data_IF_911171835801
#
_entry.id   IF_911171835801
#
_cell.length_a   1.000
_cell.length_b   1.000
_cell.length_c   1.000
_cell.angle_alpha   90.00
_cell.angle_beta   90.00
_cell.angle_gamma   90.00
#
_symmetry.space_group_name_H-M   'P 1'
#
loop_
_entity.id
_entity.type
_entity.pdbx_description
1 polymer ?
#
# COMPACT_ATOMS: atom_id res chain seq x y z
N UNK A 1 10.55 -9.55 19.95
CA UNK A 1 9.67 -9.51 19.21
C UNK A 1 9.01 -10.09 18.48
N UNK A 2 7.69 -10.88 18.69
CA UNK A 2 7.43 -11.92 17.95
C UNK A 2 6.36 -11.68 16.65
N UNK A 3 5.93 -12.39 16.19
CA UNK A 3 5.27 -11.92 14.49
C UNK A 3 4.14 -13.06 14.25
N UNK A 4 3.11 -13.05 14.01
CA UNK A 4 1.62 -14.25 13.04
C UNK A 4 1.63 -13.86 11.51
N UNK A 5 1.75 -14.95 11.04
CA UNK A 5 0.78 -14.73 9.45
C UNK A 5 -0.58 -14.94 9.69
N UNK A 6 -1.63 -13.30 8.90
CA UNK A 6 -2.75 -13.50 9.38
C UNK A 6 -3.28 -14.04 8.09
N UNK A 7 -3.53 -15.64 7.92
CA UNK A 7 -4.06 -15.67 6.48
C UNK A 7 -5.74 -15.36 6.65
N UNK A 8 -6.34 -14.96 8.10
CA UNK A 8 -7.82 -14.84 7.91
C UNK A 8 -8.07 -13.40 7.20
N UNK A 9 -7.29 -12.27 6.56
CA UNK A 9 -7.00 -11.69 6.13
C UNK A 9 -7.10 -11.74 4.24
N UNK A 10 -6.35 -13.32 4.15
CA UNK A 10 -6.33 -13.26 3.17
C UNK A 10 -7.57 -13.38 2.09
N UNK A 11 -7.45 -12.69 0.53
CA UNK A 11 -8.49 -12.54 -0.32
C UNK A 11 -8.33 -13.55 -1.43
N UNK A 12 -9.00 -14.54 -1.70
CA UNK A 12 -8.63 -15.43 -3.32
C UNK A 12 -8.33 -14.50 -4.60
N UNK A 13 -8.85 -13.24 -4.18
CA UNK A 13 -9.35 -12.63 -5.53
C UNK A 13 -8.02 -11.99 -5.50
N UNK A 14 -6.91 -11.35 -4.16
CA UNK A 14 -5.97 -10.51 -4.38
C UNK A 14 -4.81 -11.40 -3.73
N UNK A 15 -3.14 -10.57 -4.79
CA UNK A 15 -2.42 -11.72 -4.37
C UNK A 15 -1.78 -10.42 -2.97
N UNK A 16 -2.19 -10.68 -1.93
CA UNK A 16 -1.55 -9.99 -0.52
C UNK A 16 -1.63 -10.50 0.78
N UNK A 17 -0.71 -10.46 1.59
CA UNK A 17 -0.13 -10.99 2.43
C UNK A 17 0.15 -10.32 3.47
N UNK A 18 -0.31 -10.70 4.78
CA UNK A 18 -0.77 -9.47 5.90
C UNK A 18 0.26 -10.47 6.77
N UNK A 19 1.28 -9.50 7.76
CA UNK A 19 2.00 -10.19 9.00
C UNK A 19 1.48 -9.17 10.25
N UNK A 20 1.26 -9.76 11.27
CA UNK A 20 1.10 -9.51 12.60
C UNK A 20 2.14 -9.30 13.59
N UNK A 21 2.65 -8.37 13.83
CA UNK A 21 3.86 -7.89 14.61
C UNK A 21 3.54 -7.37 15.88
N UNK A 22 3.68 -8.51 16.90
CA UNK A 22 3.67 -8.05 18.36
C UNK A 22 5.18 -7.52 19.17
N UNK A 23 5.50 -6.59 19.49
CA UNK A 23 6.28 -6.21 20.77
C UNK A 23 5.54 -5.58 22.08
N UNK A 24 6.42 -6.20 22.91
CA UNK A 24 5.49 -6.53 24.41
C UNK A 24 5.83 -5.08 24.98
N UNK A 25 6.44 -3.90 24.36
CA UNK A 25 6.34 -2.33 24.78
C UNK A 25 5.36 -1.67 24.01
N UNK A 26 4.49 -2.10 23.14
CA UNK A 26 3.87 -1.39 21.97
C UNK A 26 2.57 -2.53 21.79
N UNK A 27 1.94 -1.63 20.96
CA UNK A 27 0.52 -2.17 20.15
C UNK A 27 0.85 -3.31 19.32
N UNK A 28 0.18 -3.97 19.19
CA UNK A 28 0.34 -5.06 17.45
C UNK A 28 -0.18 -4.38 16.44
N UNK A 29 0.74 -4.33 15.38
CA UNK A 29 0.61 -3.82 14.47
C UNK A 29 0.65 -5.01 12.92
N UNK A 30 -0.21 -4.48 12.06
CA UNK A 30 -0.34 -4.99 10.79
C UNK A 30 0.71 -4.96 9.61
N UNK A 31 1.45 -5.60 8.98
CA UNK A 31 2.57 -5.28 7.97
C UNK A 31 1.98 -6.12 7.22
N UNK A 32 1.91 -5.67 5.77
CA UNK A 32 1.20 -6.32 4.62
C UNK A 32 1.99 -5.99 3.08
N UNK A 33 1.40 -7.13 2.26
CA UNK A 33 2.20 -6.31 0.84
C UNK A 33 0.82 -6.70 0.26
N UNK A 34 1.01 -6.28 -1.01
CA UNK A 34 -0.32 -5.91 -2.17
C UNK A 34 0.26 -5.89 -3.66
N UNK A 35 0.14 -6.75 -4.22
CA UNK A 35 0.73 -7.04 -5.73
C UNK A 35 -1.00 -6.69 -6.67
N UNK A 36 -1.02 -6.18 -7.44
CA UNK A 36 -2.03 -5.76 -8.57
C UNK A 36 -1.57 -5.91 -10.06
N UNK A 37 -1.69 -7.38 -10.13
CA UNK A 37 -0.81 -7.15 -11.86
C UNK A 37 -1.31 -6.24 -12.56
N UNK A 38 -0.81 -5.83 -14.10
CA UNK A 38 -1.25 -5.37 -15.25
C UNK A 38 -2.28 -5.84 -15.43
N UNK A 39 -3.37 -4.91 -16.11
CA UNK A 39 -4.83 -5.01 -16.91
C UNK A 39 -5.62 -5.83 -15.69
N UNK A 40 -5.57 -5.86 -14.20
CA UNK A 40 -6.50 -6.43 -13.43
C UNK A 40 -7.75 -5.76 -13.36
N UNK A 41 -9.08 -6.57 -13.40
CA UNK A 41 -10.37 -5.72 -13.38
C UNK A 41 -10.77 -5.00 -12.67
N UNK A 42 -11.00 -3.90 -12.29
CA UNK A 42 -11.40 -3.23 -11.58
C UNK A 42 -12.25 -3.08 -10.20
N UNK A 43 -12.88 -4.65 -9.66
CA UNK A 43 -13.55 -5.15 -9.13
C UNK A 43 -12.70 -5.46 -8.05
N UNK A 44 -11.46 -5.71 -8.51
CA UNK A 44 -10.68 -5.96 -7.16
C UNK A 44 -10.05 -5.04 -6.35
N UNK A 45 -10.50 -3.92 -6.96
CA UNK A 45 -10.57 -2.61 -5.34
C UNK A 45 -11.59 -2.59 -4.87
N UNK A 46 -12.57 -3.50 -5.08
CA UNK A 46 -13.89 -3.78 -3.99
C UNK A 46 -13.85 -4.56 -3.15
N UNK A 47 -12.68 -6.20 -4.02
CA UNK A 47 -12.19 -7.03 -2.56
C UNK A 47 -10.77 -5.86 -2.01
N UNK A 48 -10.79 -5.15 -2.23
CA UNK A 48 -9.72 -4.33 -1.66
C UNK A 48 -10.10 -4.17 -0.40
N UNK A 49 -11.12 -2.91 -0.46
CA UNK A 49 -11.86 -2.31 0.66
C UNK A 49 -12.71 -3.66 1.61
N UNK A 50 -12.90 -4.42 0.99
CA UNK A 50 -13.51 -5.76 2.10
C UNK A 50 -12.13 -6.24 3.27
N UNK A 51 -11.29 -5.91 2.70
CA UNK A 51 -9.90 -6.54 3.46
C UNK A 51 -10.01 -5.06 4.39
N UNK A 52 -9.87 -4.04 3.59
CA UNK A 52 -9.66 -2.75 4.98
C UNK A 52 -10.49 -2.31 5.68
N UNK A 53 -11.79 -2.88 5.38
CA UNK A 53 -13.03 -3.08 6.31
C UNK A 53 -12.59 -3.82 7.38
N UNK A 54 -11.77 -5.06 7.40
CA UNK A 54 -11.74 -6.19 7.86
C UNK A 54 -10.85 -5.85 9.43
N UNK A 55 -9.90 -5.12 8.62
CA UNK A 55 -8.60 -4.90 9.32
C UNK A 55 -8.74 -3.56 10.03
N UNK A 56 -9.84 -2.89 9.86
CA UNK A 56 -10.70 -1.45 10.50
C UNK A 56 -11.40 -1.96 11.50
N UNK A 57 -12.62 -2.77 11.46
CA UNK A 57 -12.68 -3.49 12.69
C UNK A 57 -11.77 -3.59 13.85
N UNK A 58 -11.16 -4.23 13.45
CA UNK A 58 -9.67 -4.51 14.33
C UNK A 58 -8.69 -3.66 15.22
N UNK A 59 -9.58 -2.40 14.94
CA UNK A 59 -9.14 -0.99 15.40
C UNK A 59 -7.18 -1.11 15.81
N UNK A 60 -6.60 -1.36 14.63
CA UNK A 60 -4.84 -2.00 14.36
C UNK A 60 -4.53 -1.10 13.36
N UNK A 61 -3.06 -0.40 13.82
CA UNK A 61 -2.32 -0.30 12.79
C UNK A 61 -2.27 -0.62 11.59
N UNK A 62 -2.11 -0.20 10.60
CA UNK A 62 -1.41 -0.72 9.07
C UNK A 62 -0.76 -0.02 8.77
N UNK A 63 0.88 -0.86 8.05
CA UNK A 63 1.51 -0.47 7.08
C UNK A 63 1.28 -1.67 6.03
N UNK A 64 1.15 -0.97 4.35
CA UNK A 64 0.93 -2.16 3.60
C UNK A 64 1.70 -1.60 2.27
N UNK A 65 2.50 -2.10 1.88
CA UNK A 65 3.47 -1.81 1.08
C UNK A 65 2.86 -2.76 -0.15
N UNK A 66 2.99 -2.18 -1.46
CA UNK A 66 3.16 -2.99 -2.65
C UNK A 66 3.67 -2.13 -4.14
N UNK A 67 3.30 -2.72 -4.86
CA UNK A 67 3.10 -2.48 -6.71
C UNK A 67 1.52 -2.58 -7.24
N UNK A 68 1.23 -1.73 -7.67
CA UNK A 68 -0.60 -1.91 -8.43
C UNK A 68 -0.43 -1.81 -9.37
N UNK A 69 0.39 -0.94 -10.08
CA UNK A 69 0.26 -0.81 -11.94
C UNK A 69 -1.18 0.02 -12.06
N UNK A 70 -0.92 1.17 -11.17
CA UNK A 70 -1.56 2.15 -11.39
C UNK A 70 -0.92 3.67 -11.16
N UNK A 71 -1.18 4.66 -11.88
CA UNK A 71 -0.35 5.55 -11.73
C UNK A 71 -1.45 6.86 -10.78
N UNK A 72 -0.70 6.80 -9.55
CA UNK A 72 -0.61 7.75 -8.37
C UNK A 72 -0.40 8.79 -8.21
N UNK A 73 0.14 9.11 -8.87
CA UNK A 73 0.37 10.68 -9.55
C UNK A 73 -0.26 11.64 -9.31
N UNK A 74 -0.60 12.52 -9.33
CA UNK A 74 -1.93 13.77 -9.13
C UNK A 74 -2.30 14.28 -10.88
N UNK A 75 -1.06 14.27 -11.27
CA UNK A 75 -1.82 14.61 -12.89
C UNK A 75 -2.19 13.45 -13.58
N UNK A 76 -1.98 12.32 -12.90
CA UNK A 76 -2.59 10.92 -13.48
C UNK A 76 -4.04 11.07 -13.71
N UNK A 77 -5.23 11.07 -14.91
CA UNK A 77 -6.53 11.43 -14.89
C UNK A 77 -6.76 10.03 -15.05
N UNK A 78 -6.67 8.92 -14.69
CA UNK A 78 -7.21 7.62 -14.86
C UNK A 78 -8.26 7.18 -13.77
N UNK A 79 -9.65 6.39 -14.53
CA UNK A 79 -10.76 6.23 -13.53
C UNK A 79 -10.00 5.07 -12.59
N UNK A 80 -9.05 4.45 -12.61
CA UNK A 80 -8.66 3.59 -11.62
C UNK A 80 -7.49 4.43 -10.44
N UNK A 81 -6.98 5.48 -11.07
CA UNK A 81 -6.28 6.19 -10.07
C UNK A 81 -7.35 7.12 -9.28
N UNK A 82 -8.15 7.42 -9.55
CA UNK A 82 -8.92 8.38 -9.32
C UNK A 82 -10.02 7.33 -8.14
N UNK A 83 -10.71 6.40 -8.25
CA UNK A 83 -11.06 4.88 -7.73
C UNK A 83 -10.44 4.66 -6.37
N UNK A 84 -9.13 4.52 -6.37
CA UNK A 84 -8.09 3.40 -5.12
C UNK A 84 -7.83 5.21 -4.24
N UNK A 85 -8.25 6.22 -5.12
CA UNK A 85 -7.26 7.37 -4.17
C UNK A 85 -8.86 7.83 -3.15
N UNK A 86 -9.92 7.83 -3.99
CA UNK A 86 -11.05 7.52 -3.15
C UNK A 86 -11.15 6.55 -1.95
N UNK A 87 -10.83 5.53 -2.58
CA UNK A 87 -10.63 4.15 -1.17
C UNK A 87 -9.97 4.60 -0.11
N UNK A 88 -8.62 5.03 -0.09
CA UNK A 88 -7.74 5.94 0.77
C UNK A 88 -8.36 6.68 1.22
N UNK A 89 -8.52 7.79 0.74
CA UNK A 89 -9.86 8.84 1.87
C UNK A 89 -10.88 7.98 2.42
N UNK A 90 -11.76 7.91 1.87
CA UNK A 90 -12.97 7.25 2.82
C UNK A 90 -12.51 6.20 3.95
N UNK A 91 -11.54 5.33 3.69
CA UNK A 91 -11.51 4.79 4.87
C UNK A 91 -10.05 5.39 5.87
N UNK A 92 -9.32 6.35 6.01
CA UNK A 92 -8.50 6.97 6.51
C UNK A 92 -6.61 6.62 6.57
N UNK A 93 -7.21 5.93 4.88
CA UNK A 93 -5.32 5.47 4.74
C UNK A 93 -4.89 6.58 3.84
N UNK A 94 -3.41 7.02 4.24
CA UNK A 94 -2.51 7.95 3.91
C UNK A 94 -1.52 7.20 3.21
N UNK A 95 -1.34 7.69 1.73
CA UNK A 95 -0.24 7.46 0.61
C UNK A 95 1.25 7.89 1.01
N UNK A 96 1.89 7.11 1.77
CA UNK A 96 3.20 8.17 1.99
C UNK A 96 4.34 8.67 0.76
N UNK A 97 4.21 7.62 -0.25
CA UNK A 97 5.26 8.36 -1.74
C UNK A 97 4.54 8.80 -2.26
N UNK A 98 5.22 10.08 -2.67
CA UNK A 98 4.67 11.38 -3.34
C UNK A 98 5.28 11.49 -4.69
N UNK A 99 6.67 10.51 -5.03
CA UNK A 99 7.39 11.21 -6.34
C UNK A 99 7.36 9.43 -7.32
N UNK A 100 7.64 9.61 -8.14
CA UNK A 100 7.29 9.00 -8.70
C UNK A 100 8.88 7.15 -8.89
N UNK A 101 7.67 6.10 -8.69
CA UNK A 101 8.97 4.94 -8.41
C UNK A 101 9.49 3.96 -9.03
N UNK A 102 8.69 4.36 -10.62
CA UNK A 102 8.99 4.06 -12.02
C UNK A 102 9.39 5.06 -13.14
N UNK A 103 10.43 5.23 -13.14
CA UNK A 103 10.93 6.10 -13.72
C UNK A 103 11.81 5.24 -15.46
N UNK A 104 11.17 5.72 -16.76
CA UNK A 104 11.75 5.32 -17.94
C UNK A 104 12.27 6.47 -18.79
N UNK A 105 13.30 6.22 -20.22
CA UNK A 105 13.29 7.85 -20.52
C UNK A 105 12.13 8.03 -21.49
N UNK A 106 10.29 7.75 -20.80
CA UNK A 106 9.67 8.28 -22.03
C UNK A 106 9.00 8.42 -20.64
N UNK A 107 8.65 8.21 -19.32
CA UNK A 107 7.18 8.11 -18.77
C UNK A 107 7.65 7.78 -17.32
N UNK A 108 7.25 8.60 -16.27
CA UNK A 108 7.85 8.89 -14.92
C UNK A 108 6.13 8.15 -14.30
N UNK A 109 6.15 7.79 -13.03
CA UNK A 109 4.89 7.14 -12.62
C UNK A 109 5.20 6.45 -11.06
N UNK A 110 3.74 6.85 -10.58
CA UNK A 110 3.79 6.27 -9.12
C UNK A 110 2.95 4.43 -9.18
N UNK A 111 3.58 4.23 -9.48
CA UNK A 111 2.70 2.79 -9.64
C UNK A 111 3.05 1.97 -8.13
N UNK A 112 4.09 1.87 -6.91
CA UNK A 112 3.90 1.31 -5.91
C UNK A 112 3.43 2.34 -4.78
N UNK A 113 3.11 1.64 -3.68
CA UNK A 113 2.34 2.13 -2.69
C UNK A 113 2.84 1.65 -1.35
N UNK A 114 2.83 2.73 -0.20
CA UNK A 114 3.02 2.52 0.85
C UNK A 114 2.21 3.48 1.75
N UNK A 115 0.77 2.74 1.96
CA UNK A 115 0.07 2.98 3.02
C UNK A 115 -0.23 3.07 4.36
N UNK A 116 -1.06 3.87 5.26
CA UNK A 116 -0.88 3.67 6.87
C UNK A 116 -1.97 4.15 7.20
N UNK A 117 -2.65 3.78 8.25
CA UNK A 117 -3.94 4.33 8.81
C UNK A 117 -3.46 5.17 10.12
N UNK A 118 -2.14 5.02 10.57
CA UNK A 118 -1.06 6.04 11.33
C UNK A 118 -0.48 6.85 11.12
N UNK A 119 -0.70 7.94 10.05
CA UNK A 119 0.34 8.68 9.83
C UNK A 119 0.76 9.17 10.39
N UNK A 120 0.32 10.05 11.70
CA UNK A 120 0.71 10.26 13.22
C UNK A 120 2.42 9.59 13.47
N UNK A 121 2.57 8.17 13.08
CA UNK A 121 3.23 7.44 13.50
C UNK A 121 4.79 7.48 12.83
N UNK A 122 4.72 7.81 11.69
CA UNK A 122 5.56 7.98 10.46
C UNK A 122 6.49 9.05 10.83
N UNK A 123 8.46 9.04 10.96
CA UNK A 123 8.36 9.56 11.01
C UNK A 123 9.31 10.24 9.86
N UNK A 124 9.47 9.33 8.75
CA UNK A 124 9.91 9.46 7.34
C UNK A 124 9.85 8.37 6.32
N UNK A 125 9.43 8.78 5.06
CA UNK A 125 9.40 8.13 4.08
C UNK A 125 10.23 8.98 2.72
N UNK A 126 10.32 7.84 1.87
CA UNK A 126 11.08 8.68 0.72
C UNK A 126 11.17 7.01 -0.54
N UNK A 127 11.64 7.74 -1.65
CA UNK A 127 11.66 6.94 -2.55
C UNK A 127 13.29 7.12 -3.44
N UNK A 128 14.37 5.90 -3.58
CA UNK A 128 15.46 5.76 -3.87
C UNK A 128 15.08 5.30 -5.41
N UNK A 129 16.03 5.83 -6.25
CA UNK A 129 16.24 5.43 -7.22
C UNK A 129 17.42 4.79 -8.08
N UNK A 130 17.45 3.57 -8.43
CA UNK A 130 18.29 2.49 -8.36
C UNK A 130 18.46 2.65 -10.26
N UNK A 131 19.71 2.43 -10.39
CA UNK A 131 20.14 2.88 -11.73
C UNK A 131 20.20 1.28 -12.76
N UNK A 132 19.83 0.10 -12.27
CA UNK A 132 19.62 -1.19 -12.46
C UNK A 132 18.61 -1.44 -12.70
N UNK A 133 17.43 -0.51 -12.30
CA UNK A 133 15.87 -0.91 -12.68
C UNK A 133 15.06 0.29 -13.16
N UNK A 134 13.93 -0.02 -13.60
CA UNK A 134 12.95 1.16 -14.03
C UNK A 134 11.84 1.29 -12.73
N UNK A 135 12.42 0.70 -12.06
CA UNK A 135 11.93 0.50 -10.21
C UNK A 135 12.62 1.15 -9.19
N UNK A 136 12.19 1.91 -8.71
CA UNK A 136 12.80 2.49 -7.22
C UNK A 136 12.61 1.96 -6.02
N UNK A 137 13.74 1.86 -5.21
CA UNK A 137 13.42 1.39 -3.64
C UNK A 137 12.63 2.30 -2.84
N UNK A 138 11.68 1.89 -2.48
CA UNK A 138 10.35 2.42 -1.38
C UNK A 138 11.38 2.01 0.13
N UNK A 139 11.24 3.44 0.93
CA UNK A 139 11.40 3.41 2.08
C UNK A 139 10.56 4.29 3.38
N UNK A 140 10.20 3.55 4.65
CA UNK A 140 9.73 4.21 5.17
C UNK A 140 10.13 3.60 6.85
N UNK A 141 9.99 5.11 7.68
CA UNK A 141 10.47 5.04 8.98
C UNK A 141 9.22 5.58 9.79
N UNK A 142 8.91 4.64 11.14
CA UNK A 142 8.18 5.20 11.88
C UNK A 142 9.02 4.91 13.23
#
# INVERSE_FOLDING_TARGET
MNYRTRDDLNNDHLECIFVEISNPRSTQFLVGTWYRPPSSPPNLFSEFEKVIAQIDAENKELYLLGAINCNLLPEANAYDSSHLTNIFDINGLSQLITEPTRVTPVSKTLIDLCITNSLEKVTNSGVVHLGISDHSLVSTLS
#
